data_IF_779967108255
#
_entry.id   IF_779967108255
#
_cell.length_a   1.000
_cell.length_b   1.000
_cell.length_c   1.000
_cell.angle_alpha   90.00
_cell.angle_beta   90.00
_cell.angle_gamma   90.00
#
_symmetry.space_group_name_H-M   'P 1'
#
loop_
_entity.id
_entity.type
_entity.pdbx_description
1 polymer ?
#
# COMPACT_ATOMS: atom_id res chain seq x y z
N UNK A 1 23.29 -2.96 -38.63
CA UNK A 1 23.10 -4.76 -39.31
C UNK A 1 22.21 -4.96 -38.91
N UNK A 2 21.69 -6.07 -40.38
CA UNK A 2 20.14 -5.95 -40.67
C UNK A 2 19.69 -7.34 -39.69
N UNK A 3 18.87 -6.99 -38.92
CA UNK A 3 18.04 -8.23 -38.06
C UNK A 3 17.51 -8.86 -39.21
N UNK A 4 17.78 -10.10 -39.27
CA UNK A 4 16.13 -10.41 -40.31
C UNK A 4 15.06 -11.35 -39.42
N UNK A 5 13.74 -11.10 -39.98
CA UNK A 5 12.73 -11.46 -39.76
C UNK A 5 12.49 -12.82 -40.43
N UNK A 6 12.42 -14.41 -39.86
CA UNK A 6 12.70 -15.26 -40.59
C UNK A 6 10.79 -16.33 -39.64
N UNK A 7 10.29 -16.34 -40.94
CA UNK A 7 9.00 -17.03 -41.08
C UNK A 7 9.21 -18.12 -40.21
N UNK A 8 8.69 -19.03 -39.60
CA UNK A 8 8.66 -20.60 -39.49
C UNK A 8 7.82 -21.33 -39.62
N UNK A 9 7.62 -22.36 -40.82
CA UNK A 9 6.37 -23.14 -40.71
C UNK A 9 6.02 -24.35 -40.08
N UNK A 10 4.60 -23.77 -39.10
CA UNK A 10 4.23 -24.58 -38.34
C UNK A 10 3.83 -26.14 -38.74
N UNK A 11 3.40 -27.60 -38.21
CA UNK A 11 2.93 -28.30 -38.55
C UNK A 11 1.90 -28.24 -39.69
N UNK A 12 0.88 -27.68 -38.99
CA UNK A 12 -0.21 -26.84 -39.72
C UNK A 12 -0.49 -25.76 -40.93
N UNK A 13 1.32 -25.73 -41.23
CA UNK A 13 1.22 -25.12 -42.78
C UNK A 13 1.11 -23.45 -42.14
N UNK A 14 0.74 -22.73 -40.96
CA UNK A 14 0.58 -21.86 -40.89
C UNK A 14 1.99 -20.99 -40.39
N UNK A 15 2.49 -19.78 -41.14
CA UNK A 15 3.21 -19.03 -40.69
C UNK A 15 3.75 -18.25 -39.79
N UNK A 16 4.66 -18.36 -38.68
CA UNK A 16 4.95 -17.60 -37.44
C UNK A 16 6.06 -16.67 -38.03
N UNK A 17 5.95 -15.61 -37.13
CA UNK A 17 7.35 -14.37 -37.21
C UNK A 17 8.29 -15.21 -36.18
N UNK A 18 9.14 -15.24 -36.57
CA UNK A 18 10.34 -16.00 -35.68
C UNK A 18 10.80 -14.37 -34.91
N UNK A 19 11.05 -14.26 -33.77
CA UNK A 19 12.26 -13.18 -33.51
C UNK A 19 11.92 -11.84 -33.51
N UNK A 20 10.99 -11.22 -33.12
CA UNK A 20 11.49 -9.73 -32.46
C UNK A 20 12.08 -9.58 -31.28
N UNK A 21 13.25 -9.28 -31.64
CA UNK A 21 14.49 -9.43 -29.94
C UNK A 21 13.41 -8.52 -28.88
N UNK A 22 12.70 -7.77 -28.87
CA UNK A 22 11.97 -7.32 -28.25
C UNK A 22 10.04 -6.83 -28.42
N UNK A 23 8.87 -7.12 -27.90
CA UNK A 23 7.95 -6.87 -27.80
C UNK A 23 7.36 -5.40 -28.06
N UNK A 24 6.94 -5.26 -29.06
CA UNK A 24 6.22 -3.98 -29.10
C UNK A 24 4.99 -3.70 -28.42
N UNK A 25 4.87 -2.43 -27.53
CA UNK A 25 3.71 -1.81 -27.05
C UNK A 25 2.36 -2.20 -27.34
N UNK A 26 2.00 -2.31 -28.98
CA UNK A 26 1.08 -2.61 -30.07
C UNK A 26 0.87 -4.28 -29.35
N UNK A 27 2.34 -4.63 -30.06
CA UNK A 27 2.39 -6.54 -30.46
C UNK A 27 1.72 -7.07 -28.71
N UNK A 28 2.35 -6.31 -27.58
CA UNK A 28 1.70 -6.64 -26.21
C UNK A 28 0.04 -6.49 -26.44
N UNK A 29 -0.38 -5.79 -26.47
CA UNK A 29 -1.87 -5.31 -26.59
C UNK A 29 -2.83 -6.08 -27.14
N UNK A 30 -2.48 -6.73 -28.45
CA UNK A 30 -2.97 -7.79 -29.19
C UNK A 30 -2.63 -9.10 -28.63
N UNK A 31 -1.85 -9.51 -27.48
CA UNK A 31 -1.42 -10.53 -27.17
C UNK A 31 -2.50 -10.58 -25.93
N UNK A 32 -2.63 -9.02 -25.05
CA UNK A 32 -3.23 -9.10 -24.27
C UNK A 32 -5.03 -9.56 -24.28
N UNK A 33 -5.37 -8.90 -25.87
CA UNK A 33 -6.50 -9.43 -26.41
C UNK A 33 -6.65 -10.35 -26.33
N UNK A 34 -6.16 -11.54 -27.49
CA UNK A 34 -6.48 -12.67 -27.63
C UNK A 34 -6.51 -13.60 -26.17
N UNK A 35 -5.36 -13.36 -25.14
CA UNK A 35 -4.89 -13.68 -23.94
C UNK A 35 -6.90 -13.85 -23.00
N UNK A 36 -7.43 -12.39 -23.02
CA UNK A 36 -8.50 -12.07 -22.76
C UNK A 36 -10.02 -13.14 -23.14
N UNK A 37 -9.53 -13.75 -24.57
CA UNK A 37 -10.53 -14.22 -25.69
C UNK A 37 -10.49 -15.72 -25.20
N UNK A 38 -8.98 -16.19 -24.78
CA UNK A 38 -9.32 -17.57 -24.58
C UNK A 38 -9.44 -17.71 -22.63
N UNK A 39 -9.72 -16.91 -22.36
CA UNK A 39 -9.72 -16.38 -20.60
C UNK A 39 -11.23 -16.82 -20.67
N UNK A 40 -11.58 -16.11 -21.53
CA UNK A 40 -13.40 -16.25 -21.75
C UNK A 40 -13.92 -17.02 -22.27
N UNK A 41 -13.17 -18.05 -23.00
CA UNK A 41 -13.95 -19.56 -23.79
C UNK A 41 -13.56 -20.92 -23.07
N UNK A 42 -12.42 -20.32 -21.76
CA UNK A 42 -12.17 -21.54 -20.83
C UNK A 42 -12.67 -21.74 -19.94
N UNK A 43 -12.46 -22.73 -19.36
CA UNK A 43 -12.59 -22.79 -17.43
C UNK A 43 -11.13 -22.32 -17.31
N UNK A 44 -10.97 -21.29 -16.24
CA UNK A 44 -10.27 -20.73 -15.41
C UNK A 44 -9.31 -21.62 -15.09
N UNK A 45 -9.50 -22.95 -14.06
CA UNK A 45 -8.72 -23.94 -13.50
C UNK A 45 -8.04 -24.45 -14.42
N UNK A 46 -8.45 -24.55 -15.69
CA UNK A 46 -7.57 -25.37 -17.12
C UNK A 46 -6.36 -24.68 -17.70
N UNK A 47 -6.81 -23.05 -17.44
CA UNK A 47 -5.91 -22.76 -18.10
C UNK A 47 -4.36 -23.03 -17.74
N UNK A 48 -3.28 -23.83 -18.62
CA UNK A 48 -2.11 -23.53 -18.51
C UNK A 48 -1.44 -22.47 -19.62
N UNK A 49 -0.02 -22.08 -19.09
CA UNK A 49 0.58 -21.06 -19.90
C UNK A 49 1.22 -21.93 -21.51
N UNK A 50 1.44 -23.16 -21.31
CA UNK A 50 1.38 -23.87 -22.50
C UNK A 50 0.38 -23.73 -23.29
N UNK A 51 -0.83 -24.02 -22.78
CA UNK A 51 -2.29 -23.60 -23.68
C UNK A 51 -2.60 -22.42 -23.97
N UNK A 52 -2.50 -21.27 -23.17
CA UNK A 52 -2.59 -19.81 -23.57
C UNK A 52 -1.38 -19.41 -24.73
N UNK A 53 -0.67 -20.01 -24.55
CA UNK A 53 0.88 -19.74 -25.40
C UNK A 53 0.36 -20.49 -27.02
N UNK A 54 -0.27 -21.47 -26.96
CA UNK A 54 -0.27 -21.99 -28.30
C UNK A 54 -1.57 -21.00 -28.98
N UNK A 55 -2.63 -21.16 -28.50
CA UNK A 55 -3.87 -20.27 -28.76
C UNK A 55 -3.47 -18.84 -29.44
N UNK A 56 -2.76 -17.96 -28.20
CA UNK A 56 -2.53 -16.84 -28.97
C UNK A 56 -1.14 -16.93 -30.03
N UNK A 57 -0.28 -17.60 -30.11
CA UNK A 57 0.81 -17.96 -31.15
C UNK A 57 -0.88 -18.22 -32.67
N UNK A 58 -1.35 -19.47 -32.57
CA UNK A 58 -2.50 -19.32 -33.65
C UNK A 58 -3.25 -18.20 -33.79
N UNK A 59 -3.35 -17.14 -33.38
CA UNK A 59 -4.55 -15.92 -33.83
C UNK A 59 -3.43 -15.03 -33.82
N UNK A 60 -2.39 -14.83 -33.32
CA UNK A 60 -1.52 -13.40 -33.45
C UNK A 60 -0.61 -13.98 -34.49
N UNK A 61 -0.27 -15.17 -35.07
CA UNK A 61 1.03 -15.47 -35.47
C UNK A 61 2.42 -14.46 -35.37
N UNK A 62 2.36 -15.07 -33.80
CA UNK A 62 4.00 -14.66 -33.84
C UNK A 62 4.58 -15.44 -32.48
N UNK A 63 5.63 -15.48 -32.84
CA UNK A 63 6.35 -16.94 -31.84
C UNK A 63 6.76 -16.74 -30.40
N UNK A 64 6.41 -17.29 -29.38
CA UNK A 64 6.10 -16.58 -27.67
C UNK A 64 7.38 -17.25 -27.01
N UNK A 65 7.99 -18.63 -27.85
CA UNK A 65 8.61 -19.21 -27.14
C UNK A 65 9.89 -18.38 -25.99
N UNK A 66 10.25 -17.54 -27.12
CA UNK A 66 11.59 -16.89 -26.24
C UNK A 66 10.71 -15.95 -25.10
N UNK A 67 9.55 -15.45 -24.89
CA UNK A 67 8.88 -14.56 -24.51
C UNK A 67 8.03 -15.19 -23.28
N UNK A 68 8.11 -15.84 -22.60
CA UNK A 68 7.58 -16.78 -21.56
C UNK A 68 7.03 -15.78 -20.59
N UNK A 69 7.94 -14.80 -20.15
CA UNK A 69 7.90 -14.05 -19.00
C UNK A 69 7.01 -12.87 -19.57
N UNK A 70 7.04 -12.14 -20.14
CA UNK A 70 5.62 -11.66 -20.88
C UNK A 70 4.56 -12.24 -21.17
N UNK A 71 4.14 -13.21 -21.66
CA UNK A 71 3.14 -14.36 -21.45
C UNK A 71 2.60 -14.51 -20.63
N UNK A 72 3.17 -15.14 -19.35
CA UNK A 72 2.80 -14.80 -17.78
C UNK A 72 2.22 -13.89 -17.45
N UNK A 73 2.83 -12.34 -17.29
CA UNK A 73 2.82 -11.12 -17.09
C UNK A 73 1.13 -10.91 -17.28
N UNK A 74 1.09 -11.06 -18.64
CA UNK A 74 -0.15 -10.51 -19.67
C UNK A 74 -1.38 -11.49 -18.95
N UNK A 75 -0.85 -12.70 -19.01
CA UNK A 75 -1.94 -13.61 -19.05
C UNK A 75 -2.61 -13.71 -17.03
N UNK A 76 -1.47 -13.06 -16.50
CA UNK A 76 -2.09 -12.86 -14.66
C UNK A 76 -2.93 -11.71 -15.00
N UNK A 77 -2.47 -10.20 -15.67
CA UNK A 77 -3.07 -9.55 -15.91
C UNK A 77 -4.37 -9.63 -16.06
N UNK A 78 -4.85 -10.49 -17.27
CA UNK A 78 -6.52 -11.00 -17.56
C UNK A 78 -6.95 -11.14 -16.76
N UNK A 79 -6.54 -12.23 -16.32
CA UNK A 79 -6.89 -13.23 -14.98
C UNK A 79 -7.45 -12.47 -13.82
N UNK A 80 -6.52 -11.21 -13.50
CA UNK A 80 -7.32 -10.34 -12.53
C UNK A 80 -8.43 -9.41 -12.95
N UNK A 81 -8.32 -9.06 -14.20
CA UNK A 81 -9.02 -8.16 -14.75
C UNK A 81 -10.57 -9.26 -14.83
N UNK A 82 -10.56 -10.01 -15.42
CA UNK A 82 -11.97 -11.19 -14.83
C UNK A 82 -12.01 -11.39 -13.67
N UNK A 83 -11.82 -11.83 -12.60
CA UNK A 83 -11.54 -11.96 -11.15
C UNK A 83 -12.49 -10.69 -10.33
N UNK A 84 -11.73 -9.25 -10.69
CA UNK A 84 -12.28 -8.13 -11.17
C UNK A 84 -13.70 -7.83 -11.17
N UNK A 85 -13.92 -8.06 -12.29
CA UNK A 85 -15.45 -8.08 -13.10
C UNK A 85 -16.49 -8.77 -12.40
N UNK A 86 -16.15 -10.26 -12.27
CA UNK A 86 -16.86 -10.95 -11.25
C UNK A 86 -17.20 -10.37 -9.84
N UNK A 87 -16.20 -10.23 -9.26
CA UNK A 87 -16.49 -9.52 -8.03
C UNK A 87 -17.55 -8.28 -8.22
N UNK A 88 -17.29 -7.36 -8.69
CA UNK A 88 -17.92 -6.01 -9.22
C UNK A 88 -19.39 -6.41 -9.03
N UNK A 89 -19.60 -7.19 -9.74
CA UNK A 89 -21.18 -8.51 -9.81
C UNK A 89 -22.26 -8.90 -8.52
N UNK A 90 -21.18 -8.95 -8.13
CA UNK A 90 -21.81 -9.51 -6.08
C UNK A 90 -21.86 -8.84 -5.57
N UNK A 91 -23.05 -8.82 -5.07
CA UNK A 91 -23.83 -7.89 -4.06
C UNK A 91 -23.35 -8.27 -2.69
N UNK A 92 -22.18 -7.01 -2.16
CA UNK A 92 -21.31 -7.38 -1.06
C UNK A 92 -22.37 -7.27 0.28
N UNK A 93 -22.27 -8.33 1.10
CA UNK A 93 -22.90 -8.50 2.26
C UNK A 93 -22.57 -7.28 2.92
N UNK A 94 -23.71 -7.07 4.08
CA UNK A 94 -23.60 -5.97 4.69
C UNK A 94 -22.38 -5.77 5.87
N UNK A 95 -21.39 -4.73 5.89
CA UNK A 95 -20.40 -5.17 6.54
C UNK A 95 -20.07 -5.20 7.83
N UNK A 96 -19.67 -5.90 8.85
CA UNK A 96 -20.41 -6.60 10.12
C UNK A 96 -20.13 -5.13 10.78
N UNK A 97 -21.02 -4.92 11.70
CA UNK A 97 -21.51 -3.75 12.94
C UNK A 97 -21.83 -2.32 12.43
N UNK A 98 -21.71 -2.30 10.96
CA UNK A 98 -21.88 -0.61 10.58
C UNK A 98 -21.84 -0.09 11.06
N UNK A 99 -23.34 0.25 11.47
CA UNK A 99 -24.19 0.94 11.77
C UNK A 99 -23.96 1.84 13.79
N UNK A 100 -22.82 0.30 14.40
CA UNK A 100 -22.05 0.97 14.77
C UNK A 100 -20.68 1.46 15.53
N UNK A 101 -19.91 0.63 14.59
CA UNK A 101 -19.03 1.88 13.82
C UNK A 101 -19.11 2.80 12.94
N UNK A 102 -20.03 3.38 12.50
CA UNK A 102 -19.83 4.35 12.18
C UNK A 102 -20.62 5.68 13.17
N UNK A 103 -21.52 5.18 14.18
CA UNK A 103 -21.70 6.01 15.18
C UNK A 103 -20.12 6.52 16.07
N UNK A 104 -19.72 5.10 16.46
CA UNK A 104 -18.20 5.04 17.08
C UNK A 104 -17.16 6.12 16.46
N UNK A 105 -16.91 6.07 15.00
CA UNK A 105 -15.73 6.62 14.43
C UNK A 105 -16.40 8.24 14.35
N UNK A 106 -17.84 8.57 14.31
CA UNK A 106 -18.20 9.89 14.35
C UNK A 106 -17.47 10.50 15.53
N UNK A 107 -17.77 9.50 16.80
CA UNK A 107 -17.45 9.98 17.62
C UNK A 107 -15.92 10.49 18.07
N UNK A 108 -15.50 9.51 17.95
CA UNK A 108 -13.84 9.43 17.51
C UNK A 108 -13.12 10.62 16.76
N UNK A 109 -13.94 11.18 15.92
CA UNK A 109 -13.89 12.29 14.85
C UNK A 109 -14.00 13.47 15.45
N UNK A 110 -15.04 13.61 16.29
CA UNK A 110 -15.43 14.88 17.13
C UNK A 110 -14.65 14.84 17.72
N UNK A 111 -13.95 13.54 18.52
CA UNK A 111 -12.95 13.87 19.61
C UNK A 111 -11.67 14.57 19.22
N UNK A 112 -11.06 13.67 17.87
CA UNK A 112 -9.80 14.30 17.41
C UNK A 112 -9.88 15.91 17.22
N UNK A 113 -11.11 16.36 16.75
CA UNK A 113 -10.98 17.50 16.31
C UNK A 113 -11.10 18.94 17.40
N UNK A 114 -11.33 17.98 18.20
CA UNK A 114 -11.39 18.97 19.67
C UNK A 114 -9.85 18.81 20.07
N UNK A 115 -9.45 17.78 20.07
CA UNK A 115 -8.09 17.65 20.52
C UNK A 115 -6.97 17.99 19.53
N UNK A 116 -6.87 18.53 18.53
CA UNK A 116 -6.64 19.08 17.29
C UNK A 116 -6.20 20.41 17.16
N UNK A 117 -7.59 21.13 18.14
CA UNK A 117 -7.65 22.58 18.56
C UNK A 117 -7.20 23.31 19.85
N UNK A 118 -6.67 22.03 20.15
CA UNK A 118 -6.62 22.53 22.06
C UNK A 118 -5.08 22.60 22.31
N UNK A 119 -4.32 21.16 21.62
CA UNK A 119 -2.93 20.75 21.86
C UNK A 119 -2.01 21.60 21.35
N UNK A 120 -0.89 22.17 22.25
CA UNK A 120 0.15 22.31 21.82
C UNK A 120 0.81 21.55 21.20
N UNK A 121 0.98 20.71 21.38
CA UNK A 121 1.94 19.25 20.24
C UNK A 121 1.13 19.52 18.62
N UNK A 122 0.10 20.22 18.60
CA UNK A 122 -0.52 19.97 17.46
C UNK A 122 0.43 20.62 16.17
N UNK A 123 1.45 21.35 16.23
CA UNK A 123 2.84 21.21 15.31
C UNK A 123 3.25 20.26 14.55
N UNK A 124 3.70 19.06 15.76
CA UNK A 124 4.63 18.43 15.64
C UNK A 124 3.41 17.41 14.71
N UNK A 125 2.53 16.91 14.81
CA UNK A 125 1.79 15.61 14.38
C UNK A 125 0.41 16.33 13.85
N UNK A 126 0.38 17.59 13.17
CA UNK A 126 -0.91 18.05 12.73
C UNK A 126 -0.89 17.76 10.89
N UNK A 127 0.30 17.59 10.29
CA UNK A 127 0.81 16.81 9.64
C UNK A 127 0.12 15.29 9.27
N UNK A 128 0.32 14.82 10.01
CA UNK A 128 -0.61 13.48 10.66
C UNK A 128 -1.69 13.81 10.23
N UNK A 129 -2.37 14.57 10.97
CA UNK A 129 -3.74 14.56 11.13
C UNK A 129 -4.51 14.60 9.42
N UNK A 130 -3.67 15.88 8.69
CA UNK A 130 -4.39 15.90 7.33
C UNK A 130 -4.12 14.88 6.47
N UNK A 131 -3.10 14.19 6.61
CA UNK A 131 -3.15 13.38 5.70
C UNK A 131 -4.09 12.27 6.27
N UNK A 132 -4.26 11.52 7.81
CA UNK A 132 -5.21 11.21 7.84
C UNK A 132 -6.79 11.15 7.80
N UNK A 133 -6.68 12.39 7.86
CA UNK A 133 -8.46 13.25 7.74
C UNK A 133 -8.53 12.87 5.68
N UNK A 134 -7.30 13.65 5.29
CA UNK A 134 -7.54 13.20 3.35
C UNK A 134 -7.91 12.04 3.53
N UNK A 135 -7.10 10.89 3.48
CA UNK A 135 -7.11 9.72 3.41
C UNK A 135 -8.62 9.02 3.76
N UNK A 136 -9.22 9.32 4.54
CA UNK A 136 -10.34 9.09 5.43
C UNK A 136 -11.99 9.82 4.04
N UNK A 137 -11.48 10.53 3.55
CA UNK A 137 -12.24 10.89 2.32
C UNK A 137 -12.40 10.33 0.97
N UNK A 138 -10.79 9.30 1.23
CA UNK A 138 -10.83 8.70 0.09
C UNK A 138 -10.93 7.28 -0.21
N UNK A 139 -12.06 7.01 1.26
CA UNK A 139 -12.12 5.66 1.45
C UNK A 139 -13.70 5.55 2.02
N UNK A 140 -14.25 6.63 3.00
CA UNK A 140 -15.35 6.63 3.67
C UNK A 140 -16.26 7.55 3.10
N UNK A 141 -17.90 7.22 3.30
CA UNK A 141 -19.05 7.84 2.38
C UNK A 141 -19.86 8.75 3.73
N UNK A 142 -21.00 9.09 2.75
CA UNK A 142 -21.85 9.71 3.46
C UNK A 142 -21.64 10.75 4.88
N UNK A 143 -21.85 10.62 6.27
CA UNK A 143 -21.43 11.77 7.17
C UNK A 143 -20.12 11.45 7.60
N UNK A 144 -19.01 10.68 7.51
CA UNK A 144 -18.03 10.22 7.54
C UNK A 144 -17.06 11.03 6.64
N UNK A 145 -17.57 10.59 5.83
CA UNK A 145 -16.88 11.62 4.59
C UNK A 145 -16.71 13.19 4.62
N UNK A 146 -18.07 13.68 4.97
CA UNK A 146 -18.36 14.98 5.24
C UNK A 146 -17.86 15.79 6.29
N UNK A 147 -17.56 14.95 7.20
CA UNK A 147 -16.66 15.29 8.96
C UNK A 147 -15.58 15.22 8.07
N UNK A 148 -14.73 14.08 7.78
CA UNK A 148 -13.48 14.11 7.43
C UNK A 148 -12.81 15.58 6.46
N UNK A 149 -13.89 15.62 5.51
CA UNK A 149 -13.38 16.35 4.85
C UNK A 149 -13.33 17.92 5.30
N UNK A 150 -14.63 18.33 6.25
CA UNK A 150 -14.24 19.41 6.94
C UNK A 150 -13.57 19.56 8.07
N UNK A 151 -13.01 18.54 8.58
CA UNK A 151 -12.00 18.80 9.81
C UNK A 151 -10.91 18.81 8.77
N UNK A 152 -10.01 18.37 7.89
CA UNK A 152 -9.46 18.53 7.07
C UNK A 152 -9.17 19.51 6.30
N UNK A 153 -10.02 20.42 6.26
CA UNK A 153 -9.65 21.93 5.80
C UNK A 153 -9.72 22.76 7.03
N UNK A 154 -10.30 22.16 7.96
CA UNK A 154 -10.34 22.91 9.22
C UNK A 154 -8.79 23.24 9.33
N UNK A 155 -8.25 22.00 9.95
CA UNK A 155 -7.02 21.50 10.73
C UNK A 155 -5.94 22.28 9.33
N UNK A 156 -6.22 21.77 8.04
CA UNK A 156 -5.19 22.45 7.37
C UNK A 156 -4.95 23.92 7.00
N UNK A 157 -6.17 24.92 7.48
CA UNK A 157 -5.92 26.29 7.48
C UNK A 157 -5.53 26.62 8.71
N UNK A 158 -5.56 25.59 9.79
CA UNK A 158 -5.02 25.97 11.14
C UNK A 158 -3.45 25.67 11.18
N UNK A 159 -2.98 24.71 10.70
CA UNK A 159 -1.63 24.63 10.48
C UNK A 159 -1.09 25.20 9.78
N UNK A 160 -1.55 25.99 8.59
CA UNK A 160 -0.96 27.48 7.59
C UNK A 160 -1.45 28.79 8.10
N UNK A 161 -2.19 28.45 9.29
CA UNK A 161 -2.49 30.54 10.29
C UNK A 161 -0.96 30.71 11.21
N UNK A 162 -0.14 29.90 11.62
CA UNK A 162 0.96 29.95 11.98
C UNK A 162 1.58 30.14 10.74
N UNK A 163 2.92 30.82 10.99
CA UNK A 163 4.17 30.87 9.93
C UNK A 163 5.02 29.66 10.28
N UNK A 164 4.52 28.77 10.07
CA UNK A 164 5.70 27.27 10.73
C UNK A 164 5.96 27.10 9.75
N UNK A 165 6.31 27.93 8.65
CA UNK A 165 7.06 27.61 6.76
C UNK A 165 8.78 28.27 7.37
N UNK A 166 9.08 27.80 8.70
CA UNK A 166 10.31 28.29 9.36
C UNK A 166 10.95 27.24 8.88
N UNK A 167 11.05 26.26 7.78
CA UNK A 167 12.47 25.39 7.51
C UNK A 167 14.13 25.91 6.80
N UNK A 168 13.71 26.99 6.12
CA UNK A 168 14.96 27.81 6.00
C UNK A 168 14.84 29.23 5.10
N UNK A 169 15.59 30.00 5.13
CA UNK A 169 14.96 31.66 5.04
C UNK A 169 15.28 31.91 3.29
N UNK A 170 14.48 32.32 3.40
CA UNK A 170 14.75 32.53 2.09
C UNK A 170 15.75 32.63 0.89
N UNK A 171 15.68 32.03 -0.19
CA UNK A 171 17.21 31.94 -0.71
C UNK A 171 17.85 31.62 -0.17
N UNK A 172 17.93 30.92 1.04
CA UNK A 172 18.91 29.85 1.72
C UNK A 172 19.07 28.56 1.11
N UNK A 173 20.14 27.45 1.69
CA UNK A 173 19.99 26.36 0.78
C UNK A 173 19.13 25.35 2.21
N UNK A 174 17.95 24.99 2.25
CA UNK A 174 18.03 23.79 3.17
C UNK A 174 18.74 22.75 3.51
N UNK A 175 18.30 22.44 4.64
CA UNK A 175 19.57 20.90 5.20
C UNK A 175 18.53 19.94 4.42
N UNK A 176 18.80 18.61 4.60
CA UNK A 176 18.35 17.34 4.05
C UNK A 176 17.03 17.44 5.19
N UNK A 177 17.46 17.51 6.09
CA UNK A 177 15.91 17.14 6.73
C UNK A 177 14.84 18.20 6.33
N UNK A 178 15.41 19.23 6.68
CA UNK A 178 14.30 20.67 6.17
C UNK A 178 13.75 20.28 4.66
N UNK A 179 14.68 19.85 3.79
CA UNK A 179 13.93 19.58 2.24
C UNK A 179 12.94 18.16 2.78
N UNK A 180 13.36 17.37 3.36
CA UNK A 180 11.89 16.34 3.35
C UNK A 180 10.90 16.93 4.12
N UNK A 181 11.21 17.08 5.33
CA UNK A 181 9.52 17.57 5.76
C UNK A 181 9.04 18.93 4.71
N UNK A 182 9.69 19.83 3.86
CA UNK A 182 9.18 20.59 3.29
C UNK A 182 8.25 19.88 1.98
N UNK A 183 8.84 18.78 1.46
CA UNK A 183 8.12 17.71 0.63
C UNK A 183 6.58 17.09 0.91
N UNK A 184 7.18 16.37 2.18
CA UNK A 184 5.65 16.35 3.32
C UNK A 184 5.01 17.14 3.56
N UNK A 185 5.13 18.65 3.77
CA UNK A 185 4.24 19.75 4.05
C UNK A 185 3.03 19.78 2.56
N UNK A 186 4.41 20.13 1.51
CA UNK A 186 3.77 20.51 0.48
C UNK A 186 2.71 19.59 0.06
N UNK A 187 2.87 18.24 -0.04
CA UNK A 187 2.15 17.35 -0.63
C UNK A 187 1.18 17.12 -0.06
N UNK A 188 0.92 17.37 1.60
CA UNK A 188 -0.29 16.83 2.36
C UNK A 188 -1.03 17.94 2.40
N UNK A 189 -0.54 19.29 2.48
CA UNK A 189 -1.19 20.26 2.51
C UNK A 189 -2.10 20.53 1.53
N UNK A 190 -1.39 20.21 -0.24
CA UNK A 190 -2.06 20.80 -1.27
C UNK A 190 -3.30 19.25 -1.81
N UNK A 191 -3.27 18.30 -0.80
CA UNK A 191 -4.02 17.31 -1.11
C UNK A 191 -5.59 17.81 -0.69
N UNK A 192 -5.18 18.67 0.20
CA UNK A 192 -6.91 19.29 1.24
C UNK A 192 -7.11 20.18 -0.04
N UNK A 193 -6.48 20.42 -0.96
CA UNK A 193 -7.22 21.49 -1.76
C UNK A 193 -6.53 22.66 -1.63
N UNK A 194 -5.65 23.20 -0.81
CA UNK A 194 -4.48 24.66 -0.31
C UNK A 194 -3.26 24.57 -0.62
N UNK A 195 -3.00 26.23 -1.07
CA UNK A 195 -2.13 25.97 -1.89
C UNK A 195 -0.74 26.27 -0.73
N UNK A 196 0.13 25.44 -1.02
CA UNK A 196 1.79 25.91 0.32
C UNK A 196 2.63 26.90 -0.39
N UNK A 197 2.80 27.62 0.39
CA UNK A 197 3.59 29.13 -0.14
C UNK A 197 5.00 28.53 -1.14
N UNK A 198 5.46 27.47 -0.36
CA UNK A 198 6.83 27.00 -0.63
C UNK A 198 7.08 26.42 -2.16
N UNK A 199 5.49 25.75 -2.41
CA UNK A 199 5.74 24.85 -3.92
C UNK A 199 6.64 25.39 -4.76
N UNK A 200 6.71 26.65 -4.84
CA UNK A 200 7.51 27.02 -5.86
C UNK A 200 8.87 26.97 -5.93
N UNK A 201 9.14 27.71 -5.02
CA UNK A 201 10.41 27.45 -4.59
C UNK A 201 11.19 26.42 -4.01
N UNK A 202 10.52 25.06 -3.76
CA UNK A 202 10.94 23.44 -3.60
C UNK A 202 10.96 23.23 -4.94
N UNK A 203 10.17 23.15 -5.87
CA UNK A 203 10.29 22.78 -7.15
C UNK A 203 11.76 23.56 -7.95
N UNK A 204 11.67 24.92 -7.58
CA UNK A 204 13.17 25.59 -8.37
C UNK A 204 14.26 25.18 -7.40
N UNK A 205 14.15 24.61 -6.08
CA UNK A 205 15.28 24.23 -5.58
C UNK A 205 15.99 22.47 -6.16
N UNK A 206 14.68 22.18 -6.00
CA UNK A 206 15.26 20.38 -6.91
C UNK A 206 15.24 20.32 -8.06
N UNK A 207 14.45 21.33 -9.12
CA UNK A 207 15.06 21.44 -10.52
C UNK A 207 16.39 22.05 -10.90
N UNK A 208 17.32 22.36 -9.84
CA UNK A 208 18.58 22.73 -10.15
C UNK A 208 19.72 21.83 -10.78
N UNK A 209 20.89 22.05 -11.69
CA UNK A 209 21.15 21.51 -12.25
C UNK A 209 22.74 22.13 -11.75
N UNK A 210 23.69 21.80 -10.98
CA UNK A 210 23.67 20.18 -10.38
C UNK A 210 22.51 19.68 -9.49
N UNK A 211 22.02 18.78 -9.17
CA UNK A 211 21.27 18.75 -7.85
C UNK A 211 22.39 18.85 -6.94
N UNK A 212 21.40 19.50 -5.73
CA UNK A 212 22.32 19.55 -4.78
C UNK A 212 22.13 18.53 -3.92
N UNK A 213 20.78 17.59 -3.02
CA UNK A 213 21.11 16.91 -2.69
C UNK A 213 20.45 15.25 -3.29
N UNK A 214 21.33 14.04 -3.36
CA UNK A 214 20.69 12.78 -4.05
C UNK A 214 20.03 12.24 -2.76
N UNK A 215 19.80 10.79 -2.90
CA UNK A 215 19.09 9.73 -1.88
C UNK A 215 20.32 9.62 -0.96
N UNK A 216 21.29 9.94 -1.23
CA UNK A 216 22.71 9.60 0.21
C UNK A 216 22.41 10.45 1.12
N UNK A 217 22.33 11.76 0.71
CA UNK A 217 22.48 13.25 1.76
C UNK A 217 20.62 13.23 1.96
N UNK A 218 19.80 12.65 1.24
CA UNK A 218 18.32 12.69 2.20
C UNK A 218 18.05 11.32 3.08
N UNK A 219 18.53 10.24 2.56
CA UNK A 219 18.33 8.73 3.24
C UNK A 219 19.26 8.50 4.03
N UNK A 220 20.78 9.05 3.96
CA UNK A 220 21.58 8.24 4.59
C UNK A 220 22.29 7.21 3.55
N UNK A 221 21.43 7.13 2.51
CA UNK A 221 21.71 5.77 1.55
C UNK A 221 21.37 5.87 0.44
N UNK A 222 21.89 5.17 -0.55
CA UNK A 222 20.98 5.38 -2.09
C UNK A 222 20.49 3.84 -2.76
N UNK A 223 19.47 3.56 -2.65
CA UNK A 223 18.70 2.45 -2.62
C UNK A 223 19.00 1.90 -4.65
N UNK A 224 19.32 2.63 -5.25
CA UNK A 224 19.55 2.57 -6.66
C UNK A 224 20.87 1.93 -6.75
N UNK A 225 22.20 2.26 -5.27
CA UNK A 225 23.66 1.73 -5.66
C UNK A 225 23.59 0.88 -4.54
N UNK A 226 23.15 0.66 -3.10
CA UNK A 226 23.20 -0.59 -2.01
C UNK A 226 22.09 -0.64 -1.49
N UNK A 227 22.38 -1.78 -0.45
CA UNK A 227 21.32 -2.16 0.28
C UNK A 227 21.80 -1.25 1.37
N UNK A 228 19.97 -1.49 2.37
CA UNK A 228 20.24 -0.34 3.61
C UNK A 228 21.56 -0.78 4.82
N UNK A 229 22.18 0.27 5.02
CA UNK A 229 23.46 -0.34 6.14
C UNK A 229 22.67 -0.86 6.92
N UNK A 230 23.61 -1.60 7.62
CA UNK A 230 23.06 -2.72 9.12
C UNK A 230 23.68 -2.52 10.08
N UNK A 231 24.71 -1.57 10.21
CA UNK A 231 26.24 -2.13 10.82
C UNK A 231 26.28 -0.99 12.17
N UNK A 232 24.80 -0.13 11.93
CA UNK A 232 24.57 1.05 13.12
C UNK A 232 23.95 0.31 14.66
N UNK A 233 24.70 -0.16 15.27
CA UNK A 233 23.91 -0.61 16.40
C UNK A 233 22.68 0.63 17.23
N UNK A 234 23.07 1.86 17.17
CA UNK A 234 22.36 2.59 17.57
C UNK A 234 21.50 3.33 16.43
N UNK A 235 21.69 3.00 15.19
CA UNK A 235 20.53 4.01 14.27
C UNK A 235 19.17 3.28 13.80
N UNK A 236 18.74 3.86 13.36
CA UNK A 236 17.22 3.68 12.55
C UNK A 236 17.47 1.61 12.33
N UNK A 237 16.43 1.18 12.23
CA UNK A 237 16.47 -0.56 11.89
C UNK A 237 15.89 -0.64 10.10
N UNK A 238 16.52 -1.77 10.08
CA UNK A 238 16.24 -1.66 8.55
C UNK A 238 14.44 -1.28 7.96
N UNK A 239 13.75 -1.79 9.29
CA UNK A 239 12.41 -1.65 9.01
C UNK A 239 12.12 0.00 8.42
N UNK A 240 12.39 0.70 9.60
CA UNK A 240 12.07 2.01 9.53
C UNK A 240 12.89 2.89 8.08
N UNK A 241 14.01 2.32 8.25
CA UNK A 241 15.27 2.96 6.89
C UNK A 241 14.31 2.59 5.45
N UNK A 242 13.49 1.18 5.37
CA UNK A 242 13.11 1.46 3.91
C UNK A 242 11.36 1.70 4.27
N UNK A 243 11.15 2.28 5.55
CA UNK A 243 9.95 2.94 5.27
C UNK A 243 10.19 4.21 5.31
N UNK A 244 10.80 4.88 5.77
CA UNK A 244 11.45 6.39 5.71
C UNK A 244 11.52 6.44 4.02
N UNK A 245 12.66 5.90 3.79
CA UNK A 245 12.70 5.46 1.95
C UNK A 245 11.10 5.55 1.15
N UNK A 246 10.54 4.69 1.73
CA UNK A 246 9.05 4.59 0.73
C UNK A 246 8.16 6.08 0.92
N UNK A 247 7.81 6.19 2.05
CA UNK A 247 7.58 7.71 2.32
C UNK A 247 7.80 8.38 1.51
N UNK A 248 9.30 8.90 1.97
CA UNK A 248 9.92 9.84 1.41
C UNK A 248 10.03 9.76 -0.95
N UNK A 249 10.19 8.72 -0.74
CA UNK A 249 9.85 8.23 -2.45
C UNK A 249 8.32 8.44 -2.65
N UNK A 250 7.25 7.96 -2.00
CA UNK A 250 5.69 8.67 -1.67
C UNK A 250 5.73 10.02 -2.11
N UNK A 251 5.82 11.03 -0.95
CA UNK A 251 5.59 12.73 -1.34
C UNK A 251 6.41 12.68 -2.77
N UNK A 252 7.71 12.68 -2.63
CA UNK A 252 8.38 13.08 -3.85
C UNK A 252 7.98 13.02 -5.01
N UNK A 253 7.75 11.67 -5.64
CA UNK A 253 6.66 11.03 -6.55
C UNK A 253 5.71 11.85 -7.10
N UNK A 254 4.63 12.16 -5.83
CA UNK A 254 3.55 12.65 -6.29
C UNK A 254 3.68 14.21 -6.74
N UNK A 255 4.92 14.40 -6.35
CA UNK A 255 4.92 16.44 -6.53
C UNK A 255 5.66 16.13 -7.66
N UNK A 256 6.28 15.00 -8.54
CA UNK A 256 7.28 15.26 -10.04
C UNK A 256 8.55 15.39 -9.29
N UNK A 257 9.04 15.42 -8.56
CA UNK A 257 10.98 15.66 -7.87
C UNK A 257 11.58 14.29 -7.79
N UNK A 258 12.40 14.11 -7.94
CA UNK A 258 13.07 12.85 -8.21
C UNK A 258 13.92 12.77 -7.52
N UNK A 259 14.04 11.49 -6.93
CA UNK A 259 15.38 11.48 -5.88
C UNK A 259 16.73 10.97 -6.19
N UNK A 260 16.64 10.32 -7.64
CA UNK A 260 17.81 9.52 -7.90
C UNK A 260 17.60 7.67 -7.61
N UNK A 261 16.46 7.67 -7.65
CA UNK A 261 16.07 6.64 -7.30
C UNK A 261 14.52 6.01 -7.93
N UNK A 262 14.11 4.89 -8.09
CA UNK A 262 12.72 4.74 -8.83
C UNK A 262 11.95 3.34 -7.52
N UNK A 263 10.86 3.48 -6.97
CA UNK A 263 10.15 1.77 -6.70
C UNK A 263 10.77 0.67 -6.55
N UNK A 264 11.37 0.35 -8.06
CA UNK A 264 11.51 -1.00 -7.94
C UNK A 264 12.91 -1.25 -7.76
N UNK A 265 13.78 -0.05 -7.52
CA UNK A 265 15.15 -0.18 -6.88
C UNK A 265 15.11 -0.31 -5.04
N UNK A 266 13.79 0.83 -5.13
CA UNK A 266 13.70 0.12 -3.21
C UNK A 266 12.70 -1.27 -2.84
N UNK A 267 12.11 -1.81 -3.95
CA UNK A 267 11.01 -2.69 -3.65
C UNK A 267 12.44 -4.08 -3.54
N UNK A 268 13.33 -4.11 -4.54
CA UNK A 268 14.46 -5.08 -4.51
C UNK A 268 14.64 -5.40 -3.31
N UNK A 269 14.94 -4.24 -2.41
CA UNK A 269 15.37 -4.95 -0.85
C UNK A 269 14.54 -5.31 0.23
N UNK A 270 13.63 -5.49 -0.43
CA UNK A 270 12.52 -6.42 0.29
C UNK A 270 13.18 -7.85 1.06
N UNK A 271 14.05 -8.73 -0.13
CA UNK A 271 14.51 -9.74 -0.14
C UNK A 271 15.10 -9.76 1.11
N UNK A 272 15.89 -8.90 1.53
CA UNK A 272 16.27 -8.75 2.54
C UNK A 272 15.90 -8.79 4.43
N UNK A 273 14.22 -8.30 4.28
CA UNK A 273 13.83 -8.01 4.93
C UNK A 273 12.27 -9.85 5.56
N UNK A 274 12.63 -10.15 3.94
CA UNK A 274 11.49 -11.59 3.99
C UNK A 274 12.31 -13.07 4.08
N UNK A 275 11.48 -13.81 5.15
CA UNK A 275 10.08 -13.75 5.59
C UNK A 275 10.63 -12.86 6.93
N UNK A 276 9.52 -12.32 7.17
CA UNK A 276 8.93 -11.04 8.40
C UNK A 276 9.21 -11.96 9.69
N UNK A 277 9.77 -11.55 10.36
CA UNK A 277 10.16 -11.86 11.74
C UNK A 277 8.77 -12.15 12.91
N UNK A 278 8.81 -13.34 13.54
CA UNK A 278 7.76 -12.92 14.96
C UNK A 278 8.35 -12.04 15.78
N UNK A 279 7.47 -11.75 17.07
CA UNK A 279 7.65 -10.72 17.84
C UNK A 279 8.96 -11.05 19.00
N UNK A 280 8.96 -12.82 19.12
CA UNK A 280 10.34 -13.19 19.84
C UNK A 280 10.89 -13.12 19.45
N UNK A 281 11.24 -12.98 17.78
CA UNK A 281 12.61 -12.55 17.06
C UNK A 281 13.36 -11.25 17.11
N UNK A 282 12.74 -10.32 17.14
CA UNK A 282 13.07 -8.94 17.44
C UNK A 282 13.33 -7.63 18.71
N UNK A 283 13.76 -7.18 18.66
CA UNK A 283 13.26 -5.87 20.19
C UNK A 283 11.95 -5.30 19.85
N UNK A 284 11.19 -4.87 20.52
CA UNK A 284 10.17 -4.24 20.96
C UNK A 284 9.75 -3.06 19.75
N UNK A 285 11.20 -2.29 19.92
CA UNK A 285 10.86 -1.53 18.60
C UNK A 285 11.20 -1.59 17.60
N UNK A 286 12.15 -2.68 17.27
CA UNK A 286 12.25 -3.41 15.46
C UNK A 286 10.80 -4.20 14.88
N UNK A 287 10.26 -4.77 15.93
CA UNK A 287 8.81 -5.47 15.63
C UNK A 287 8.05 -4.21 15.56
N UNK A 288 7.87 -2.86 16.04
CA UNK A 288 7.15 -2.05 15.85
C UNK A 288 7.66 -1.38 14.39
N UNK A 289 8.50 -1.01 14.12
CA UNK A 289 9.31 -0.78 12.83
C UNK A 289 8.50 -1.84 11.52
N UNK A 290 8.76 -3.04 12.10
CA UNK A 290 8.36 -3.81 11.04
C UNK A 290 6.79 -3.85 10.65
N UNK A 291 6.20 -3.80 11.82
CA UNK A 291 4.39 -3.65 11.21
C UNK A 291 4.17 -2.04 10.71
N UNK A 292 5.19 -1.28 11.28
CA UNK A 292 4.91 -0.01 10.12
C UNK A 292 5.51 0.10 8.06
N UNK A 293 6.19 -1.10 8.45
CA UNK A 293 6.55 -1.04 7.16
C UNK A 293 5.75 -2.02 6.24
N UNK A 294 5.41 -2.85 6.96
CA UNK A 294 4.24 -3.57 6.04
C UNK A 294 3.21 -2.92 6.00
N UNK A 295 2.52 -2.04 6.53
CA UNK A 295 1.22 -1.33 6.92
C UNK A 295 1.81 -0.12 6.03
N UNK A 296 2.88 0.25 6.26
CA UNK A 296 3.23 1.19 5.03
C UNK A 296 3.43 0.88 3.71
N UNK A 297 3.95 -0.60 2.92
CA UNK A 297 3.57 -1.62 1.87
C UNK A 297 2.71 -1.42 1.36
N UNK A 298 1.60 -1.22 2.09
CA UNK A 298 0.49 -1.96 1.66
C UNK A 298 -0.43 -0.33 1.49
N UNK A 299 -0.32 0.32 1.92
CA UNK A 299 -0.99 1.45 1.96
C UNK A 299 -0.30 2.50 0.91
N UNK A 300 0.88 2.33 0.28
CA UNK A 300 1.58 2.68 -0.66
C UNK A 300 0.68 2.06 -1.95
N UNK A 301 0.92 0.63 -1.66
CA UNK A 301 0.43 -0.19 -3.36
C UNK A 301 -1.14 0.23 -3.18
N UNK A 302 -1.65 0.32 -2.73
CA UNK A 302 -3.23 0.50 -2.73
C UNK A 302 -3.91 1.89 -2.54
N UNK A 303 -2.86 2.80 -3.02
CA UNK A 303 -3.53 4.21 -2.88
C UNK A 303 -3.93 4.27 -1.71
N UNK A 304 -3.19 4.33 0.02
CA UNK A 304 -3.82 4.14 1.47
C UNK A 304 -5.43 4.15 1.37
N UNK A 305 -5.55 2.54 0.94
CA UNK A 305 -6.90 1.65 0.56
C UNK A 305 -8.07 2.45 -0.33
N UNK A 306 -7.89 2.73 -1.37
CA UNK A 306 -8.51 3.02 -2.04
C UNK A 306 -8.73 2.27 -3.29
N UNK A 307 -7.49 1.05 -3.42
CA UNK A 307 -7.54 -0.11 -4.17
C UNK A 307 -7.49 -0.81 -3.60
N UNK A 308 -8.28 -1.91 -4.40
CA UNK A 308 -8.60 -3.28 -3.74
C UNK A 308 -7.40 -4.17 -3.81
N UNK A 309 -6.44 -4.98 -3.00
CA UNK A 309 -5.63 -5.32 -2.94
C UNK A 309 -5.37 -6.90 -2.88
N UNK A 310 -5.13 -8.12 -3.93
CA UNK A 310 -5.45 -9.42 -3.88
C UNK A 310 -4.16 -9.77 -3.45
N UNK A 311 -4.61 -10.73 -2.33
CA UNK A 311 -3.65 -11.58 -1.85
C UNK A 311 -2.27 -12.09 -1.89
N UNK A 312 -2.67 -12.74 -3.11
CA UNK A 312 -1.23 -12.34 -4.59
C UNK A 312 -0.20 -11.83 -4.59
N UNK A 313 -0.71 -10.43 -4.62
CA UNK A 313 0.23 -9.17 -5.01
C UNK A 313 1.03 -9.01 -3.84
N UNK A 314 0.91 -9.07 -2.62
CA UNK A 314 1.58 -9.02 -1.13
C UNK A 314 1.05 -10.15 -0.40
N UNK A 315 1.72 -11.03 -0.95
CA UNK A 315 1.53 -12.32 -0.14
C UNK A 315 2.18 -12.05 1.45
N UNK A 316 2.96 -11.87 1.97
CA UNK A 316 4.03 -11.35 2.72
C UNK A 316 3.29 -10.96 3.63
N UNK A 317 2.56 -9.62 3.06
CA UNK A 317 2.36 -8.93 4.17
C UNK A 317 0.85 -9.03 4.56
N UNK A 318 0.18 -9.90 3.95
CA UNK A 318 -1.23 -10.49 4.09
C UNK A 318 -1.36 -11.58 5.33
N UNK A 319 -0.16 -12.24 5.14
CA UNK A 319 0.10 -13.46 6.10
C UNK A 319 0.36 -12.79 7.49
N UNK A 320 1.45 -12.38 7.52
CA UNK A 320 1.99 -11.26 8.61
C UNK A 320 1.01 -10.87 9.14
N UNK A 321 0.12 -9.89 8.25
CA UNK A 321 -0.81 -9.30 9.17
C UNK A 321 -1.83 -9.45 10.10
N UNK A 322 -2.21 -10.76 9.07
CA UNK A 322 -3.40 -12.00 9.56
C UNK A 322 -3.10 -12.73 10.83
N UNK A 323 -1.51 -13.07 10.57
CA UNK A 323 -1.05 -13.83 11.69
C UNK A 323 -0.96 -13.03 13.60
N UNK A 324 -0.43 -12.01 13.13
CA UNK A 324 0.21 -11.16 14.55
C UNK A 324 -1.39 -10.07 14.90
N UNK A 325 -2.59 -9.99 14.27
CA UNK A 325 -3.80 -9.35 15.01
C UNK A 325 -4.40 -10.04 16.19
N UNK A 326 -4.04 -11.78 16.14
CA UNK A 326 -4.11 -12.07 17.49
C UNK A 326 -3.03 -11.51 18.91
N UNK A 327 -1.24 -11.77 18.26
CA UNK A 327 -1.16 -11.33 19.26
C UNK A 327 -1.19 -10.18 19.95
N UNK A 328 -1.33 -8.65 19.08
CA UNK A 328 -1.74 -7.63 19.43
C UNK A 328 -2.87 -7.77 20.20
N UNK A 329 -3.95 -8.01 19.72
CA UNK A 329 -4.84 -8.55 20.58
C UNK A 329 -4.52 -8.93 22.39
N UNK A 330 -3.70 -9.95 22.16
CA UNK A 330 -3.46 -10.41 23.19
C UNK A 330 -2.66 -9.21 23.92
N UNK A 331 -1.77 -8.60 23.50
CA UNK A 331 -0.98 -7.53 24.31
C UNK A 331 -2.01 -6.34 24.68
N UNK A 332 -3.05 -6.38 23.34
CA UNK A 332 -3.77 -5.39 24.28
C UNK A 332 -2.98 -3.92 23.18
N UNK A 333 -2.57 -3.92 21.93
CA UNK A 333 -1.58 -3.03 21.78
C UNK A 333 -2.81 -2.37 20.75
N UNK A 334 -3.49 -1.27 21.06
CA UNK A 334 -4.52 -0.75 20.35
C UNK A 334 -3.75 -0.08 18.97
N UNK A 335 -2.57 0.56 19.36
CA UNK A 335 -1.72 1.40 18.25
C UNK A 335 -1.53 0.78 17.02
N UNK A 336 -1.02 -0.51 17.33
CA UNK A 336 -0.33 -1.40 16.09
C UNK A 336 -1.76 -2.54 15.68
N UNK A 337 -2.25 -2.59 16.76
CA UNK A 337 -3.71 -3.21 16.23
C UNK A 337 -4.15 -2.52 15.30
N UNK A 338 -4.35 -1.20 15.55
CA UNK A 338 -5.11 -0.17 14.47
C UNK A 338 -4.96 -0.36 12.97
N UNK A 339 -3.25 0.02 12.86
CA UNK A 339 -2.64 -0.10 11.77
C UNK A 339 -2.85 -1.43 10.87
N UNK A 340 -2.34 -2.22 11.94
CA UNK A 340 -2.93 -4.04 11.14
C UNK A 340 -4.00 -4.09 10.49
N UNK A 341 -5.05 -3.72 11.69
CA UNK A 341 -6.29 -3.90 10.86
C UNK A 341 -6.75 -2.90 9.62
N UNK A 342 -6.26 -1.92 9.68
CA UNK A 342 -6.16 -1.00 8.95
C UNK A 342 -5.67 -1.61 7.31
N UNK A 343 -4.43 -1.89 7.04
CA UNK A 343 -3.85 -2.86 6.12
C UNK A 343 -4.42 -3.92 5.95
N UNK A 344 -4.77 -4.53 6.76
CA UNK A 344 -5.58 -5.72 6.54
C UNK A 344 -6.11 -5.86 5.87
N UNK A 345 -7.34 -4.89 6.26
CA UNK A 345 -8.57 -4.47 5.30
C UNK A 345 -8.55 -3.96 3.70
N UNK A 346 -7.09 -3.47 3.16
CA UNK A 346 -6.77 -3.60 2.01
C UNK A 346 -6.98 -4.81 0.93
N UNK A 347 -6.92 -6.24 1.81
CA UNK A 347 -6.92 -7.30 0.75
C UNK A 347 -8.34 -8.11 0.99
N UNK A 348 -8.26 -8.47 -0.61
CA UNK A 348 -10.07 -9.38 -0.57
C UNK A 348 -10.56 -9.99 0.37
N UNK A 349 -11.53 -10.17 0.99
CA UNK A 349 -11.80 -11.23 1.84
C UNK A 349 -11.73 -11.48 3.04
N UNK A 350 -10.29 -10.45 3.58
CA UNK A 350 -9.86 -10.01 4.92
C UNK A 350 -11.14 -9.52 5.91
N UNK A 351 -12.43 -8.75 5.55
CA UNK A 351 -13.08 -8.27 5.81
C UNK A 351 -13.95 -9.96 7.03
N UNK A 352 -14.03 -10.82 6.36
CA UNK A 352 -15.04 -11.76 7.04
C UNK A 352 -13.60 -12.60 7.81
N UNK A 353 -12.72 -12.23 8.15
CA UNK A 353 -11.50 -13.26 9.09
C UNK A 353 -12.28 -12.80 10.50
N UNK A 354 -12.31 -13.87 11.62
CA UNK A 354 -12.53 -14.00 12.65
C UNK A 354 -11.98 -13.22 13.47
N UNK A 355 -10.46 -12.98 13.22
CA UNK A 355 -10.00 -12.03 14.16
C UNK A 355 -10.00 -10.26 13.83
N UNK A 356 -10.49 -9.97 12.33
CA UNK A 356 -10.79 -8.52 12.31
C UNK A 356 -12.11 -8.56 13.14
N UNK A 357 -12.86 -9.48 12.94
CA UNK A 357 -14.44 -9.10 13.93
C UNK A 357 -13.92 -8.46 15.12
N UNK A 358 -12.79 -9.53 16.05
CA UNK A 358 -12.51 -9.46 16.96
C UNK A 358 -11.46 -8.10 17.87
N UNK A 359 -10.57 -7.82 16.65
CA UNK A 359 -10.53 -6.38 16.51
C UNK A 359 -11.14 -5.60 16.60
N UNK A 360 -12.58 -5.20 15.53
CA UNK A 360 -12.96 -4.60 15.49
C UNK A 360 -14.10 -4.21 16.87
N UNK A 361 -14.29 -5.30 17.73
CA UNK A 361 -15.13 -5.71 18.56
C UNK A 361 -14.55 -4.90 20.01
N UNK A 362 -13.41 -5.32 20.04
CA UNK A 362 -12.42 -4.75 21.60
C UNK A 362 -12.16 -3.26 21.31
N UNK A 363 -11.99 -2.85 19.51
CA UNK A 363 -12.10 -0.91 19.79
C UNK A 363 -13.33 -0.73 20.32
N UNK A 364 -14.52 -1.44 19.52
CA UNK A 364 -15.63 -0.72 20.09
C UNK A 364 -16.29 -1.19 21.36
N UNK A 365 -15.74 -1.98 21.86
CA UNK A 365 -15.96 -2.56 23.51
C UNK A 365 -14.94 -1.39 24.48
N UNK A 366 -13.74 -0.96 23.85
CA UNK A 366 -13.02 0.03 24.49
C UNK A 366 -12.91 1.72 24.40
N UNK A 367 -14.00 2.12 23.14
CA UNK A 367 -14.39 3.15 23.12
C UNK A 367 -14.67 4.09 24.68
N UNK A 368 -14.24 4.93 25.39
CA UNK A 368 -14.53 5.84 26.28
C UNK A 368 -15.80 6.72 25.63
N UNK A 369 -16.70 7.18 26.89
CA UNK A 369 -17.69 8.17 26.69
C UNK A 369 -17.24 9.59 25.87
N UNK A 370 -16.48 10.16 25.90
CA UNK A 370 -16.00 11.20 25.26
C UNK A 370 -15.64 10.91 23.73
N UNK A 371 -15.87 9.52 23.18
CA UNK A 371 -15.17 9.44 22.26
C UNK A 371 -13.75 8.92 21.26
N UNK A 372 -12.92 9.00 22.58
CA UNK A 372 -11.49 8.35 22.69
C UNK A 372 -11.22 7.00 23.23
N UNK A 373 -9.91 6.64 22.00
CA UNK A 373 -9.03 5.19 23.09
C UNK A 373 -7.83 5.08 23.42
N UNK A 374 -7.38 5.30 24.57
CA UNK A 374 -6.49 5.47 25.64
C UNK A 374 -6.08 3.92 26.73
N UNK A 375 -5.10 3.69 26.56
CA UNK A 375 -4.37 2.61 27.65
C UNK A 375 -4.43 3.97 29.06
N UNK A 376 -4.09 3.14 30.15
CA UNK A 376 -3.98 4.18 31.52
C UNK A 376 -2.78 5.22 31.39
N UNK A 377 -1.81 4.39 31.03
CA UNK A 377 -0.64 5.27 30.55
C UNK A 377 -0.59 6.64 29.56
N UNK A 378 -1.60 6.42 28.63
CA UNK A 378 -1.83 7.60 27.46
C UNK A 378 -2.63 8.63 28.10
N UNK A 379 -3.04 8.30 29.40
CA UNK A 379 -4.31 9.57 30.05
C UNK A 379 -3.31 11.09 29.84
N UNK A 380 -1.94 10.96 30.60
CA UNK A 380 -1.42 12.80 30.72
C UNK A 380 -0.68 12.87 29.07
N UNK A 381 -0.34 11.86 28.08
CA UNK A 381 -0.21 12.49 26.78
C UNK A 381 -1.08 12.89 25.51
N UNK A 382 -1.31 14.13 25.57
CA UNK A 382 -2.19 14.36 24.24
C UNK A 382 -1.76 13.91 23.28
N UNK A 383 -0.70 13.58 22.68
CA UNK A 383 -0.02 12.94 21.51
C UNK A 383 -0.28 11.72 21.14
N UNK A 384 -0.32 10.87 22.66
CA UNK A 384 -0.90 9.27 22.22
C UNK A 384 -1.99 9.20 22.36
N UNK A 385 -3.01 9.83 22.94
CA UNK A 385 -4.00 10.08 22.69
C UNK A 385 -4.67 10.42 21.78
N UNK A 386 -4.23 11.08 21.19
CA UNK A 386 -4.72 11.68 19.62
C UNK A 386 -4.01 10.53 18.53
N UNK A 387 -2.66 9.76 18.72
CA UNK A 387 -2.61 8.56 17.93
C UNK A 387 -3.82 7.50 17.77
N UNK A 388 -3.75 6.99 19.12
CA UNK A 388 -4.51 5.92 19.45
C UNK A 388 -6.26 6.17 18.79
N UNK A 389 -6.89 7.25 19.35
CA UNK A 389 -8.17 7.66 18.90
C UNK A 389 -8.28 7.72 17.07
N UNK A 390 -7.07 8.19 16.51
CA UNK A 390 -7.18 8.23 15.18
C UNK A 390 -6.41 6.71 14.34
N UNK A 391 -5.96 6.11 14.83
CA UNK A 391 -6.23 4.18 14.89
C UNK A 391 -7.15 3.68 15.02
N UNK A 392 -7.49 3.88 15.99
CA UNK A 392 -8.91 3.20 16.33
C UNK A 392 -10.01 3.48 15.20
N UNK A 393 -10.77 4.87 15.05
CA UNK A 393 -11.07 5.15 13.66
C UNK A 393 -11.20 4.73 12.66
N UNK A 394 -9.75 4.82 11.99
CA UNK A 394 -9.09 3.90 11.27
C UNK A 394 -9.40 2.92 10.90
N UNK A 395 -9.01 1.59 11.88
CA UNK A 395 -9.15 0.29 11.85
C UNK A 395 -11.09 0.10 12.20
N UNK A 396 -11.32 1.40 12.37
CA UNK A 396 -13.35 0.73 11.90
C UNK A 396 -13.76 1.16 10.59
N UNK A 397 -13.78 1.92 10.23
CA UNK A 397 -13.84 2.52 8.99
C UNK A 397 -14.36 1.21 7.94
N UNK A 398 -15.21 1.50 6.88
CA UNK A 398 -15.36 0.55 5.66
C UNK A 398 -15.01 1.05 4.52
N UNK A 399 -13.51 0.70 4.02
CA UNK A 399 -13.10 1.30 3.03
C UNK A 399 -13.94 1.33 1.63
N UNK A 400 -14.43 2.04 0.66
CA UNK A 400 -14.82 1.98 -0.74
C UNK A 400 -14.14 1.64 -1.84
N UNK A 401 -13.86 0.91 -2.27
CA UNK A 401 -12.91 0.60 -3.37
C UNK A 401 -13.07 0.78 -4.77
N UNK A 402 -11.87 1.91 -5.44
CA UNK A 402 -12.13 2.17 -6.62
C UNK A 402 -11.81 1.81 -7.51
N UNK A 403 -10.88 0.76 -7.31
CA UNK A 403 -10.09 -0.16 -8.02
C UNK A 403 -9.40 -1.16 -7.73
N UNK A 404 -8.11 -1.73 -8.53
CA UNK A 404 -7.31 -2.75 -8.33
C UNK A 404 -5.78 -2.20 -7.76
N UNK A 405 -4.96 -2.80 -6.96
CA UNK A 405 -3.99 -2.29 -6.87
C UNK A 405 -2.81 -3.28 -7.33
N UNK A 406 -1.71 -3.15 -8.41
CA UNK A 406 -1.04 -1.92 -7.33
C UNK A 406 -1.08 -0.55 -7.67
N UNK A 407 -0.92 0.37 -7.26
CA UNK A 407 -1.48 1.52 -7.61
C UNK A 407 -0.04 2.53 -8.53
N UNK A 408 1.08 1.41 -8.47
CA UNK A 408 1.99 2.37 -9.12
C UNK A 408 2.17 0.79 -10.36
N UNK A 409 2.13 1.27 -11.27
CA UNK A 409 1.91 0.08 -12.56
C UNK A 409 3.61 -0.59 -12.21
N UNK A 410 4.67 0.26 -12.24
CA UNK A 410 6.22 0.01 -12.30
C UNK A 410 6.10 -1.22 -11.38
N UNK A 411 5.75 -1.53 -10.10
CA UNK A 411 6.30 -1.93 -8.96
C UNK A 411 5.76 -3.31 -9.43
N UNK A 412 5.03 -3.94 -9.98
CA UNK A 412 4.72 -4.98 -10.55
C UNK A 412 5.61 -6.34 -10.85
N UNK A 413 6.70 -6.39 -12.16
CA UNK A 413 7.90 -6.59 -12.00
C UNK A 413 8.32 -7.59 -10.49
N UNK A 414 9.02 -6.01 -9.68
CA UNK A 414 9.23 -6.45 -8.05
C UNK A 414 8.31 -6.97 -7.34
N UNK A 415 7.16 -7.38 -7.33
CA UNK A 415 6.42 -7.79 -6.60
C UNK A 415 6.28 -8.97 -6.87
N UNK A 416 6.04 -9.52 -8.16
CA UNK A 416 6.04 -10.59 -8.94
C UNK A 416 7.38 -12.06 -8.72
N UNK A 417 8.38 -10.33 -8.44
CA UNK A 417 9.67 -11.70 -8.01
C UNK A 417 9.75 -11.98 -6.76
N UNK A 418 9.30 -11.11 -5.71
CA UNK A 418 9.27 -11.25 -4.42
C UNK A 418 7.83 -12.73 -4.20
N UNK A 419 7.33 -12.75 -4.94
CA UNK A 419 5.77 -14.12 -4.56
C UNK A 419 6.75 -15.62 -3.85
N UNK A 420 7.78 -15.62 -4.89
CA UNK A 420 8.05 -16.75 -4.63
C UNK A 420 9.49 -17.27 -3.19
N UNK A 421 9.58 -15.81 -2.49
CA UNK A 421 10.67 -16.11 -1.40
C UNK A 421 10.22 -17.35 -0.50
N UNK A 422 10.64 -18.08 0.00
CA UNK A 422 9.75 -19.00 0.99
C UNK A 422 9.02 -18.42 1.98
N UNK A 423 7.86 -18.77 1.69
CA UNK A 423 6.79 -18.45 3.14
C UNK A 423 7.24 -19.88 4.08
N UNK A 424 7.81 -19.70 5.09
CA UNK A 424 7.92 -20.50 6.32
C UNK A 424 6.75 -20.31 6.93
N UNK A 425 5.73 -20.48 7.25
CA UNK A 425 5.47 -20.32 8.55
C UNK A 425 5.54 -20.86 9.59
N UNK A 426 5.32 -20.61 10.95
CA UNK A 426 6.14 -20.65 12.01
C UNK A 426 6.10 -22.21 12.41
N UNK A 427 4.94 -22.57 11.93
CA UNK A 427 3.95 -24.23 12.55
C UNK A 427 4.62 -25.50 10.97
N UNK A 428 5.81 -24.77 10.39
CA UNK A 428 5.93 -25.59 9.47
C UNK A 428 5.35 -26.72 8.16
N UNK A 429 3.57 -25.72 8.48
CA UNK A 429 3.08 -26.00 7.34
C UNK A 429 2.71 -25.43 6.19
N UNK A 430 3.68 -25.92 5.03
CA UNK A 430 3.81 -25.61 3.93
C UNK A 430 2.10 -25.22 3.23
N UNK A 431 2.40 -24.22 2.73
CA UNK A 431 0.40 -23.68 2.15
C UNK A 431 0.77 -24.44 1.03
N UNK A 432 0.10 -25.50 0.78
CA UNK A 432 -0.16 -26.07 -0.68
C UNK A 432 -1.41 -24.96 -1.33
N UNK A 433 -0.58 -24.24 -2.63
CA UNK A 433 -1.29 -23.99 -3.51
C UNK A 433 -2.99 -23.41 -3.31
N UNK A 434 -2.90 -22.33 -3.31
CA UNK A 434 -4.78 -22.03 -2.88
C UNK A 434 -5.26 -22.60 -4.03
N UNK A 435 -5.91 -24.21 -3.75
CA UNK A 435 -6.80 -24.80 -4.62
C UNK A 435 -8.24 -24.26 -4.74
N UNK A 436 -8.73 -24.06 -6.05
CA UNK A 436 -9.82 -23.10 -5.73
C UNK A 436 -11.43 -23.56 -5.46
N UNK A 437 -11.19 -24.63 -4.67
CA UNK A 437 -12.23 -25.71 -4.69
C UNK A 437 -13.03 -25.53 -2.89
N UNK A 438 -12.44 -24.63 -1.96
CA UNK A 438 -13.21 -24.81 -0.79
C UNK A 438 -14.15 -23.27 -0.66
N UNK A 439 -15.02 -23.47 -1.42
CA UNK A 439 -16.33 -22.11 -1.47
C UNK A 439 -17.00 -22.53 -2.03
N UNK A 440 -17.76 -24.03 -1.66
CA UNK A 440 -19.10 -24.56 -1.87
C UNK A 440 -19.31 -25.34 -0.73
N UNK A 441 -20.23 -25.21 0.14
CA UNK A 441 -21.31 -26.22 1.27
C UNK A 441 -20.88 -25.68 2.35
N UNK A 442 -20.96 -24.71 2.47
CA UNK A 442 -22.10 -24.21 4.02
C UNK A 442 -23.18 -23.28 3.87
N UNK A 443 -24.08 -23.97 3.46
CA UNK A 443 -25.24 -23.39 3.35
C UNK A 443 -26.28 -24.64 3.29
N UNK A 444 -26.19 -25.15 3.83
CA UNK A 444 -27.17 -26.47 4.53
C UNK A 444 -27.18 -26.89 6.28
N UNK A 445 -28.30 -26.60 6.61
CA UNK A 445 -28.88 -26.69 8.65
C UNK A 445 -28.46 -25.89 9.67
N UNK A 446 -29.54 -25.70 9.64
CA UNK A 446 -29.93 -24.84 11.17
C UNK A 446 -29.88 -23.59 11.58
#
# INVERSE_FOLDING_TARGET
MAGGMYTKMTPTGSSLIVNPRLISKELEAKIATAIAGVIASHDVSKLTTKLVRQAVEKEIRVSLTNHKEVLKRLMHQELRKLKAKKLAKRAAPEPWKIAMRRESIAKGLNCIYQMLREAAGFPDWGLHAIQSLYDLQAVEEGDILRLATLYARLIGALWLKEDRHVNWAVGSIPTPTQLVNAMSAVYLVERVGISHARRVELLDFCDRSPVVYGAKELLGWNPAESPPPTDDKNGPSIYERLTSALVVWHHSHALGISLGFTLPQLLQHLLLVYPYKGPSDLSPQEYEDQVHLVTTLVFVHTNHGRLRCETDLLPHEYLFLRHHIVYLLAQQDAPLLGDSLRALRCFEGSCNLVQMHRGMAYLLLTQREDGSWMTESAHNDPNQRYFLTMQAVWALCEPHRVGFAPAFPEATPMLELNLNVEMETPDGVFVESLKVSDVEDAAVDS
#
